data_IF_339497633263
#
_entry.id   IF_339497633263
#
_cell.length_a   1.000
_cell.length_b   1.000
_cell.length_c   1.000
_cell.angle_alpha   90.00
_cell.angle_beta   90.00
_cell.angle_gamma   90.00
#
_symmetry.space_group_name_H-M   'P 1'
#
loop_
_entity.id
_entity.type
_entity.pdbx_description
1 polymer ?
#
# COMPACT_ATOMS: atom_id res chain seq x y z
N UNK A 1 -39.45 -3.89 -8.14
CA UNK A 1 -38.78 -2.76 -6.82
C UNK A 1 -37.34 -3.53 -6.18
N UNK A 2 -36.20 -2.86 -6.86
CA UNK A 2 -34.91 -3.48 -7.21
C UNK A 2 -34.14 -2.73 -5.94
N UNK A 3 -33.80 -3.65 -4.73
CA UNK A 3 -33.12 -2.94 -4.27
C UNK A 3 -31.20 -2.22 -4.39
N UNK A 4 -31.39 -1.00 -4.69
CA UNK A 4 -29.98 -0.55 -4.93
C UNK A 4 -28.89 -0.73 -3.54
N UNK A 5 -28.14 -1.91 -3.44
CA UNK A 5 -27.33 -1.72 -2.17
C UNK A 5 -26.44 -1.06 -3.18
N UNK A 6 -25.96 0.12 -2.31
CA UNK A 6 -25.11 0.88 -2.54
C UNK A 6 -23.29 0.56 -2.08
N UNK A 7 -22.95 -0.58 -2.75
CA UNK A 7 -21.43 -1.10 -3.05
C UNK A 7 -21.02 0.30 -3.54
N UNK A 8 -20.58 1.31 -2.43
CA UNK A 8 -19.51 2.16 -2.96
C UNK A 8 -18.54 1.05 -4.07
N UNK A 9 -17.93 2.12 -5.03
CA UNK A 9 -17.34 1.24 -5.93
C UNK A 9 -16.02 1.50 -5.69
N UNK A 10 -15.65 0.81 -5.11
CA UNK A 10 -13.86 0.84 -4.78
C UNK A 10 -13.46 0.93 -6.15
N UNK A 11 -12.57 2.20 -6.94
CA UNK A 11 -12.27 2.42 -8.14
C UNK A 11 -11.51 1.48 -8.30
N UNK A 12 -11.78 0.57 -9.73
CA UNK A 12 -10.54 -0.82 -9.98
C UNK A 12 -9.07 -0.32 -9.80
N UNK A 13 -8.63 0.64 -9.58
CA UNK A 13 -7.26 1.29 -9.70
C UNK A 13 -7.00 1.30 -7.95
N UNK A 14 -7.52 1.16 -7.10
CA UNK A 14 -7.24 1.15 -5.59
C UNK A 14 -6.52 -0.03 -4.92
N UNK A 15 -5.80 0.46 -4.19
CA UNK A 15 -4.79 -0.19 -3.43
C UNK A 15 -4.59 0.05 -2.12
N UNK A 16 -4.58 -1.02 -1.04
CA UNK A 16 -4.40 -0.89 0.17
C UNK A 16 -3.66 -2.07 0.69
N UNK A 17 -3.07 -1.52 2.03
CA UNK A 17 -1.97 -2.25 2.64
C UNK A 17 -1.87 -2.00 4.38
N UNK A 18 -1.44 -2.95 5.49
CA UNK A 18 -1.32 -2.52 6.44
C UNK A 18 0.09 -2.20 6.87
N UNK A 19 0.38 -1.65 7.91
CA UNK A 19 1.63 -0.95 7.97
C UNK A 19 2.33 -1.47 9.66
N UNK A 20 3.26 -1.73 9.93
CA UNK A 20 3.65 -2.44 10.84
C UNK A 20 4.82 -2.14 11.23
N UNK A 21 4.88 -2.13 12.56
CA UNK A 21 6.83 -1.63 13.13
C UNK A 21 6.84 -2.86 12.90
N UNK A 22 8.63 -3.14 12.50
CA UNK A 22 9.43 -3.92 12.28
C UNK A 22 10.63 -3.57 13.20
N UNK A 23 11.89 -4.64 13.89
CA UNK A 23 12.90 -4.28 14.60
C UNK A 23 13.53 -3.19 14.04
N UNK A 24 13.90 -2.68 13.25
CA UNK A 24 14.86 -2.08 12.66
C UNK A 24 13.79 -0.64 11.89
N UNK A 25 12.79 -0.77 11.77
CA UNK A 25 11.64 -0.06 11.05
C UNK A 25 10.11 -0.55 10.42
N UNK A 26 9.75 -0.39 9.56
CA UNK A 26 8.55 -0.90 8.89
C UNK A 26 8.21 -1.77 7.74
N UNK A 27 7.56 -2.58 8.01
CA UNK A 27 6.67 -3.35 7.20
C UNK A 27 5.33 -3.31 6.69
N UNK A 28 5.57 -3.25 5.27
CA UNK A 28 4.28 -3.39 4.93
C UNK A 28 3.34 -4.43 4.30
N UNK A 29 2.41 -5.12 4.50
CA UNK A 29 2.00 -6.13 4.03
C UNK A 29 0.57 -5.65 3.03
N UNK A 30 0.51 -6.12 2.25
CA UNK A 30 -0.81 -6.27 0.85
C UNK A 30 -1.89 -6.64 1.45
N UNK A 31 -3.14 -5.66 1.26
CA UNK A 31 -4.18 -6.55 1.34
C UNK A 31 -5.40 -6.52 0.10
N UNK A 32 -5.11 -5.84 -1.24
CA UNK A 32 -5.64 -5.78 -2.27
C UNK A 32 -4.69 -4.47 -3.45
N UNK A 33 -4.59 -4.91 -4.66
CA UNK A 33 -4.49 -3.98 -5.25
C UNK A 33 -2.86 -3.54 -5.88
N UNK A 34 -2.13 -4.05 -5.02
CA UNK A 34 -0.69 -4.03 -5.03
C UNK A 34 -0.05 -5.24 -5.77
N UNK A 35 0.74 -4.61 -6.52
CA UNK A 35 1.92 -5.81 -7.45
C UNK A 35 2.53 -6.93 -6.45
N UNK A 36 3.15 -6.11 -4.95
CA UNK A 36 3.64 -6.70 -3.87
C UNK A 36 2.80 -7.30 -2.99
N UNK A 37 3.40 -8.56 -2.14
CA UNK A 37 3.01 -8.88 -1.10
C UNK A 37 2.85 -8.19 -0.11
N UNK A 38 4.35 -8.23 -0.04
CA UNK A 38 5.23 -7.57 1.20
C UNK A 38 6.07 -7.15 1.32
N UNK A 39 6.30 -5.92 1.99
CA UNK A 39 7.61 -5.31 1.82
C UNK A 39 8.18 -5.05 2.94
N UNK A 40 9.55 -4.88 3.20
CA UNK A 40 10.16 -4.78 4.17
C UNK A 40 11.08 -3.45 4.41
N UNK A 41 11.15 -2.83 4.98
CA UNK A 41 11.89 -1.35 4.75
C UNK A 41 12.99 -0.97 6.22
N UNK A 42 13.93 -1.70 6.54
CA UNK A 42 15.06 -1.90 7.43
C UNK A 42 16.22 -0.65 8.09
N UNK A 43 15.54 0.60 7.27
CA UNK A 43 16.92 1.91 7.40
C UNK A 43 15.96 3.21 7.44
N UNK A 44 16.50 3.81 8.60
CA UNK A 44 16.09 5.12 8.63
C UNK A 44 15.78 5.53 7.33
N UNK A 45 15.37 6.58 6.47
CA UNK A 45 14.97 7.17 5.39
C UNK A 45 15.71 8.09 5.65
N UNK A 46 16.58 8.15 4.70
CA UNK A 46 17.58 9.58 4.55
C UNK A 46 17.50 10.29 3.69
N UNK A 47 16.41 10.16 2.78
CA UNK A 47 15.59 10.76 2.06
C UNK A 47 14.58 10.59 2.05
N UNK A 48 13.09 11.50 1.48
CA UNK A 48 11.78 11.01 1.00
C UNK A 48 11.56 10.05 0.29
N UNK A 49 10.70 8.94 0.65
CA UNK A 49 10.74 7.89 0.11
C UNK A 49 9.09 7.65 -0.33
N UNK A 50 9.03 6.93 -1.45
CA UNK A 50 7.15 7.11 -2.10
C UNK A 50 7.00 5.44 -2.35
N UNK A 51 5.92 5.58 -1.88
CA UNK A 51 5.49 4.39 -1.67
C UNK A 51 3.92 4.07 -2.55
N UNK A 52 3.76 3.02 -3.24
CA UNK A 52 2.64 2.95 -4.20
C UNK A 52 2.49 0.97 -5.03
N UNK A 53 1.63 1.37 -5.18
CA UNK A 53 1.17 -0.28 -5.64
C UNK A 53 1.98 -0.87 -6.54
N UNK A 54 3.04 -0.29 -7.37
CA UNK A 54 4.02 -0.82 -7.59
C UNK A 54 5.43 -1.06 -6.55
N UNK A 55 5.73 -0.67 -5.84
CA UNK A 55 6.88 -0.86 -4.79
C UNK A 55 7.45 0.82 -3.80
N UNK A 56 8.35 0.60 -3.72
CA UNK A 56 9.19 1.75 -2.92
C UNK A 56 10.15 2.33 -4.03
N UNK A 57 9.65 3.71 -4.08
CA UNK A 57 10.96 4.64 -4.87
C UNK A 57 11.28 5.65 -4.18
N UNK A 58 12.53 6.24 -4.72
CA UNK A 58 13.14 7.61 -4.28
C UNK A 58 12.17 8.81 -5.19
N UNK A 59 11.71 8.75 -6.24
CA UNK A 59 11.03 9.57 -6.99
C UNK A 59 9.25 8.91 -6.86
N UNK A 60 8.58 10.40 -6.82
CA UNK A 60 7.43 10.26 -6.93
C UNK A 60 6.96 9.91 -8.01
N UNK A 61 6.18 8.99 -8.50
CA UNK A 61 5.28 8.49 -10.43
C UNK A 61 4.29 9.10 -9.83
#
# INVERSE_FOLDING_TARGET
MKRTNNASSIPESSFAFHVEPAKNGLTFKSIRGTNWKELSYDRTPRRTMYLDNSGISSNKN
#
